data_IF_039954672219
#
_entry.id   IF_039954672219
#
_cell.length_a   1.000
_cell.length_b   1.000
_cell.length_c   1.000
_cell.angle_alpha   90.00
_cell.angle_beta   90.00
_cell.angle_gamma   90.00
#
_symmetry.space_group_name_H-M   'P 1'
#
loop_
_entity.id
_entity.type
_entity.pdbx_description
1 polymer ?
#
# COMPACT_ATOMS: atom_id res chain seq x y z
N UNK A 1 -65.69 88.59 -8.45
CA UNK A 1 -65.37 87.88 -7.13
C UNK A 1 -64.58 86.97 -8.14
N UNK A 2 -62.91 87.25 -7.54
CA UNK A 2 -61.78 86.58 -8.69
C UNK A 2 -61.49 85.69 -7.84
N UNK A 3 -61.50 84.30 -8.19
CA UNK A 3 -60.94 83.46 -7.32
C UNK A 3 -59.00 83.33 -7.78
N UNK A 4 -58.40 83.28 -7.20
CA UNK A 4 -56.65 82.90 -7.38
C UNK A 4 -56.91 81.34 -7.18
N UNK A 5 -56.30 80.95 -8.17
CA UNK A 5 -55.67 79.72 -8.55
C UNK A 5 -53.99 79.40 -8.24
N UNK A 6 -54.01 78.80 -7.08
CA UNK A 6 -52.06 78.81 -6.59
C UNK A 6 -51.88 77.34 -7.59
N UNK A 7 -50.78 77.54 -8.58
CA UNK A 7 -49.97 76.15 -9.10
C UNK A 7 -49.01 76.16 -7.84
N UNK A 8 -49.02 74.80 -7.51
CA UNK A 8 -47.99 74.18 -6.76
C UNK A 8 -47.46 72.99 -8.02
N UNK A 9 -46.02 73.41 -8.00
CA UNK A 9 -44.89 72.93 -8.77
C UNK A 9 -44.37 71.35 -7.76
N UNK A 10 -44.70 70.37 -8.21
CA UNK A 10 -44.23 69.03 -7.95
C UNK A 10 -43.09 68.38 -8.40
N UNK A 11 -42.23 68.61 -7.76
CA UNK A 11 -40.74 68.50 -8.11
C UNK A 11 -40.41 67.02 -7.86
N UNK A 12 -40.00 65.69 -8.90
CA UNK A 12 -39.78 64.58 -8.87
C UNK A 12 -38.59 64.14 -8.26
N UNK A 13 -38.47 64.01 -7.13
CA UNK A 13 -37.26 63.27 -6.19
C UNK A 13 -36.79 61.99 -7.17
N UNK A 14 -35.42 61.46 -7.85
CA UNK A 14 -35.00 60.67 -8.47
C UNK A 14 -34.26 59.89 -7.23
N UNK A 15 -35.08 59.00 -6.46
CA UNK A 15 -34.29 58.17 -5.81
C UNK A 15 -33.55 57.27 -6.34
N UNK A 16 -32.05 57.74 -6.30
CA UNK A 16 -31.13 56.17 -7.25
C UNK A 16 -30.83 54.98 -5.95
N UNK A 17 -31.69 54.32 -6.75
CA UNK A 17 -31.37 52.69 -5.87
C UNK A 17 -30.08 52.21 -6.38
N UNK A 18 -29.24 52.58 -5.28
CA UNK A 18 -28.07 51.69 -5.29
C UNK A 18 -28.06 49.80 -4.38
N UNK A 19 -28.21 49.61 -5.94
CA UNK A 19 -28.27 48.02 -5.62
C UNK A 19 -26.81 47.85 -5.02
N UNK A 20 -26.86 47.70 -3.78
CA UNK A 20 -25.53 47.21 -3.15
C UNK A 20 -25.57 45.20 -3.30
N UNK A 21 -24.68 44.75 -4.23
CA UNK A 21 -24.59 43.67 -5.14
C UNK A 21 -24.20 42.57 -3.81
N UNK A 22 -24.73 41.92 -3.04
CA UNK A 22 -23.84 41.08 -2.16
C UNK A 22 -23.60 39.84 -2.82
N UNK A 23 -22.27 39.60 -2.47
CA UNK A 23 -21.73 38.49 -3.57
C UNK A 23 -22.33 37.72 -2.92
N UNK A 24 -22.92 37.08 -3.62
CA UNK A 24 -23.83 35.44 -3.67
C UNK A 24 -22.51 34.54 -3.09
N UNK A 25 -23.04 33.99 -1.53
CA UNK A 25 -21.75 32.73 -1.57
C UNK A 25 -21.39 31.98 -2.64
N UNK A 26 -20.67 31.68 -3.34
CA UNK A 26 -20.13 30.80 -4.30
C UNK A 26 -20.89 29.58 -3.73
N UNK A 27 -21.57 28.54 -4.34
CA UNK A 27 -22.57 27.53 -4.18
C UNK A 27 -21.10 26.46 -3.76
N UNK A 28 -21.18 25.71 -2.75
CA UNK A 28 -19.97 25.05 -2.25
C UNK A 28 -20.11 24.02 -3.47
N UNK A 29 -19.50 23.48 -4.44
CA UNK A 29 -19.51 22.77 -5.34
C UNK A 29 -19.32 21.26 -4.47
N UNK A 30 -20.47 20.51 -4.88
CA UNK A 30 -20.58 19.43 -4.17
C UNK A 30 -19.06 18.51 -3.62
N UNK A 31 -18.54 18.16 -2.55
CA UNK A 31 -17.42 17.77 -2.11
C UNK A 31 -17.42 16.31 -2.81
N UNK A 32 -16.49 15.95 -3.60
CA UNK A 32 -15.69 14.93 -4.32
C UNK A 32 -15.65 14.06 -3.13
N UNK A 33 -16.28 12.72 -3.37
CA UNK A 33 -15.89 11.85 -2.47
C UNK A 33 -15.29 10.87 -3.10
N UNK A 34 -14.27 10.14 -2.52
CA UNK A 34 -13.17 9.43 -2.93
C UNK A 34 -13.39 8.10 -2.11
N UNK A 35 -13.20 6.95 -2.40
CA UNK A 35 -13.34 5.50 -1.64
C UNK A 35 -11.84 5.22 -1.77
N UNK A 36 -11.85 4.32 -0.56
CA UNK A 36 -10.08 3.84 -0.42
C UNK A 36 -10.76 2.47 0.12
N UNK A 37 -10.21 1.36 -0.41
CA UNK A 37 -10.29 0.12 -0.37
C UNK A 37 -8.79 -0.76 0.26
N UNK A 38 -8.99 -1.27 1.02
CA UNK A 38 -7.49 -2.03 1.74
C UNK A 38 -8.12 -2.99 2.31
N UNK A 39 -6.80 -4.06 2.21
CA UNK A 39 -7.19 -5.39 3.22
C UNK A 39 -6.54 -5.66 4.52
N UNK A 40 -6.13 -4.69 5.18
CA UNK A 40 -5.94 -4.73 6.84
C UNK A 40 -7.09 -4.33 7.38
N UNK A 41 -7.02 -4.99 8.60
CA UNK A 41 -7.70 -4.52 9.84
C UNK A 41 -7.77 -2.78 10.14
N UNK A 42 -9.10 -2.64 9.97
CA UNK A 42 -9.53 -1.15 10.32
C UNK A 42 -9.19 -0.64 11.97
N UNK A 43 -8.87 0.25 12.04
CA UNK A 43 -8.57 0.94 13.37
C UNK A 43 -9.09 2.55 13.56
N UNK A 44 -8.25 3.53 14.21
CA UNK A 44 -8.00 4.51 13.93
C UNK A 44 -6.76 5.52 13.46
N UNK A 45 -6.72 6.87 13.76
CA UNK A 45 -5.74 7.74 13.28
C UNK A 45 -4.76 7.08 14.09
N UNK A 46 -5.00 6.86 15.13
CA UNK A 46 -3.61 6.70 16.33
C UNK A 46 -3.78 4.84 16.94
N UNK A 47 -4.57 4.10 16.65
CA UNK A 47 -4.41 2.73 16.76
C UNK A 47 -4.74 1.75 15.78
N UNK A 48 -3.51 0.55 15.58
CA UNK A 48 -4.54 -0.40 14.81
C UNK A 48 -2.87 -0.41 13.90
N UNK A 49 -3.38 -1.14 12.56
CA UNK A 49 -2.13 -1.33 11.63
C UNK A 49 -1.97 -0.31 10.91
N UNK A 50 -0.34 0.33 10.80
CA UNK A 50 -0.04 1.58 10.16
C UNK A 50 -0.39 1.71 8.58
N UNK A 51 -0.95 0.69 7.88
CA UNK A 51 -1.33 0.95 6.65
C UNK A 51 -2.99 1.58 7.11
N UNK A 52 -3.65 0.73 7.76
CA UNK A 52 -4.92 1.89 7.73
C UNK A 52 -4.92 3.45 8.45
N UNK A 53 -4.02 3.10 9.47
CA UNK A 53 -3.55 4.66 10.43
C UNK A 53 -2.83 5.62 9.02
N UNK A 54 -2.00 5.03 8.44
CA UNK A 54 -1.57 6.09 6.87
C UNK A 54 -2.93 6.17 5.98
N UNK A 55 -3.45 5.68 5.66
CA UNK A 55 -4.21 6.22 4.92
C UNK A 55 -5.50 7.00 4.97
N UNK A 56 -5.59 6.96 6.40
CA UNK A 56 -6.62 8.33 7.31
C UNK A 56 -5.96 9.17 7.62
N UNK A 57 -4.70 9.13 7.92
CA UNK A 57 -3.90 10.51 7.72
C UNK A 57 -3.80 11.02 6.97
N UNK A 58 -3.82 10.29 5.42
CA UNK A 58 -3.92 11.08 4.18
C UNK A 58 -5.09 11.08 3.97
N UNK A 59 -6.06 10.71 4.05
CA UNK A 59 -7.34 11.40 4.32
C UNK A 59 -8.16 12.52 4.79
N UNK A 60 -7.69 12.49 5.89
CA UNK A 60 -7.31 13.89 7.25
C UNK A 60 -6.45 14.85 6.36
N UNK A 61 -5.60 14.89 6.33
CA UNK A 61 -4.70 16.04 5.90
C UNK A 61 -5.33 16.42 4.34
N UNK A 62 -5.55 15.61 3.24
CA UNK A 62 -6.05 16.24 2.04
C UNK A 62 -7.29 17.02 2.09
N UNK A 63 -8.58 16.02 2.76
CA UNK A 63 -9.61 17.00 3.22
C UNK A 63 -9.12 17.97 3.64
N UNK A 64 -8.65 18.56 4.83
CA UNK A 64 -8.14 19.71 5.32
C UNK A 64 -7.63 20.67 4.24
N UNK A 65 -6.38 20.25 3.52
CA UNK A 65 -5.90 20.80 2.72
C UNK A 65 -6.56 21.55 1.04
N UNK A 66 -7.31 20.60 1.12
CA UNK A 66 -8.69 21.26 0.11
C UNK A 66 -10.25 21.59 0.67
N UNK A 67 -10.15 22.18 1.59
CA UNK A 67 -11.24 22.73 2.37
C UNK A 67 -12.36 21.86 2.29
N UNK A 68 -11.74 20.79 2.14
CA UNK A 68 -13.51 20.03 2.16
C UNK A 68 -13.49 20.17 0.38
N UNK A 69 -12.91 20.25 -0.63
CA UNK A 69 -13.06 20.12 -1.64
C UNK A 69 -13.47 18.73 -2.00
N UNK A 70 -12.49 17.17 -1.69
CA UNK A 70 -12.35 16.24 -0.91
C UNK A 70 -12.54 15.68 -0.19
N UNK A 71 -13.17 14.57 -0.42
CA UNK A 71 -14.00 13.96 1.14
C UNK A 71 -13.28 11.95 0.70
N UNK A 72 -13.17 11.51 1.35
CA UNK A 72 -12.80 10.15 1.80
C UNK A 72 -13.57 9.50 2.41
N UNK A 73 -13.88 8.11 2.03
CA UNK A 73 -14.30 7.10 2.25
C UNK A 73 -13.52 5.49 2.24
N UNK A 74 -13.28 5.17 4.22
CA UNK A 74 -12.37 4.17 4.22
C UNK A 74 -13.21 2.78 4.17
N UNK A 75 -13.00 1.73 3.53
CA UNK A 75 -13.18 0.63 3.64
C UNK A 75 -12.15 -0.79 3.83
N UNK A 76 -11.50 -0.97 5.20
CA UNK A 76 -11.00 -1.59 5.60
C UNK A 76 -11.50 -3.79 5.47
N UNK A 77 -10.44 -4.29 5.76
CA UNK A 77 -10.60 -5.86 5.73
C UNK A 77 -11.03 -6.35 4.07
N UNK A 78 -10.95 -5.67 3.42
CA UNK A 78 -11.25 -6.04 1.52
C UNK A 78 -12.97 -6.06 1.58
N UNK A 79 -13.55 -5.16 2.82
CA UNK A 79 -15.71 -5.07 2.44
C UNK A 79 -15.83 -4.28 1.39
N UNK A 80 -15.01 -3.22 0.69
CA UNK A 80 -15.45 -2.65 -0.50
C UNK A 80 -15.20 -3.95 -1.81
N UNK A 81 -14.07 -4.30 -1.43
CA UNK A 81 -13.34 -4.75 -2.83
C UNK A 81 -12.64 -5.75 -2.37
N UNK A 82 -12.37 -6.80 -2.89
CA UNK A 82 -11.64 -8.16 -2.57
C UNK A 82 -9.88 -7.94 -2.36
N UNK A 83 -9.20 -8.23 -1.99
CA UNK A 83 -7.84 -8.06 -2.42
C UNK A 83 -6.87 -8.19 -3.35
N UNK A 84 -7.39 -9.23 -3.97
CA UNK A 84 -6.50 -9.38 -5.47
C UNK A 84 -7.05 -8.49 -5.87
N UNK A 85 -8.51 -8.18 -6.20
CA UNK A 85 -8.64 -7.47 -7.28
C UNK A 85 -9.18 -5.72 -7.41
N UNK A 86 -8.37 -5.03 -6.43
CA UNK A 86 -8.45 -3.97 -5.73
C UNK A 86 -7.09 -3.49 -7.05
N UNK A 87 -6.29 -3.87 -8.02
CA UNK A 87 -5.83 -3.30 -8.71
C UNK A 87 -6.61 -3.07 -9.88
N UNK A 88 -7.41 -4.39 -10.50
CA UNK A 88 -8.52 -4.38 -11.17
C UNK A 88 -9.67 -3.02 -11.76
N UNK A 89 -10.25 -3.14 -9.98
CA UNK A 89 -10.89 -1.95 -9.92
C UNK A 89 -10.49 -0.69 -10.19
N UNK A 90 -9.31 0.17 -9.58
CA UNK A 90 -8.27 0.80 -9.69
C UNK A 90 -8.00 1.58 -11.52
N UNK A 91 -7.30 0.29 -11.90
CA UNK A 91 -7.33 0.30 -13.40
C UNK A 91 -8.24 1.04 -14.07
N UNK A 92 -9.28 0.34 -13.81
CA UNK A 92 -11.05 0.60 -14.96
C UNK A 92 -11.57 1.40 -13.77
N UNK A 93 -11.26 2.42 -13.00
CA UNK A 93 -12.03 3.25 -12.43
C UNK A 93 -13.20 3.01 -11.62
N UNK A 94 -13.40 1.72 -11.11
CA UNK A 94 -14.50 1.27 -10.34
C UNK A 94 -14.26 1.41 -8.94
N UNK A 95 -12.94 1.51 -8.33
CA UNK A 95 -12.57 2.02 -7.30
C UNK A 95 -11.07 3.22 -7.67
N UNK A 96 -11.42 4.27 -6.47
CA UNK A 96 -10.69 5.48 -6.49
C UNK A 96 -9.16 5.35 -5.85
N UNK A 97 -9.16 4.66 -4.70
CA UNK A 97 -7.55 4.60 -4.18
C UNK A 97 -7.68 3.09 -3.21
N UNK A 98 -6.37 2.93 -3.27
CA UNK A 98 -5.77 1.22 -2.23
C UNK A 98 -4.72 1.56 -2.19
N UNK A 99 -4.33 0.99 -0.75
CA UNK A 99 -3.06 0.40 0.19
C UNK A 99 -2.88 -0.93 -0.55
N UNK A 100 -1.89 -1.54 -1.33
CA UNK A 100 -1.87 -2.69 -2.12
C UNK A 100 -0.44 -3.00 -2.37
N UNK A 101 -0.52 -4.87 -1.94
CA UNK A 101 0.66 -4.90 -2.46
C UNK A 101 0.87 -5.89 -3.49
N UNK A 102 2.09 -4.63 -4.33
CA UNK A 102 1.77 -4.59 -5.74
C UNK A 102 2.06 -6.06 -6.67
N UNK A 103 2.75 -6.97 -6.02
CA UNK A 103 3.40 -8.80 -6.12
C UNK A 103 1.87 -9.21 -6.52
N UNK A 104 0.93 -9.03 -5.80
CA UNK A 104 -0.43 -9.98 -6.08
C UNK A 104 -1.23 -9.66 -7.91
N UNK A 105 -0.52 -8.79 -8.15
CA UNK A 105 -0.92 -8.53 -9.84
C UNK A 105 0.35 -9.39 -10.86
N UNK A 106 0.92 -9.48 -10.23
CA UNK A 106 2.59 -10.30 -10.73
C UNK A 106 1.94 -11.17 -12.02
N UNK A 107 0.75 -11.76 -12.17
CA UNK A 107 -0.11 -12.27 -13.25
C UNK A 107 -0.19 -11.70 -14.12
N UNK A 108 -0.95 -10.47 -14.18
CA UNK A 108 -1.27 -9.55 -15.21
C UNK A 108 -0.34 -8.56 -15.67
N UNK A 109 0.36 -8.28 -14.56
CA UNK A 109 1.58 -7.37 -14.74
C UNK A 109 3.16 -8.29 -14.14
N UNK A 110 3.56 -8.94 -15.29
CA UNK A 110 4.42 -9.72 -14.62
C UNK A 110 5.84 -9.21 -14.22
N UNK A 111 6.45 -7.90 -14.81
CA UNK A 111 7.10 -6.71 -14.32
C UNK A 111 7.02 -6.57 -12.85
N UNK A 112 5.53 -6.58 -12.57
CA UNK A 112 5.72 -6.34 -11.05
C UNK A 112 6.05 -6.72 -9.94
N UNK A 113 6.28 -8.24 -10.47
CA UNK A 113 6.78 -9.25 -9.46
C UNK A 113 8.07 -8.77 -8.73
N UNK A 114 9.27 -8.21 -9.90
CA UNK A 114 10.08 -7.26 -8.95
C UNK A 114 10.16 -6.85 -7.56
N UNK A 115 8.81 -6.47 -7.18
CA UNK A 115 8.30 -5.88 -6.24
C UNK A 115 8.67 -6.50 -5.16
N UNK A 116 8.76 -7.56 -5.52
CA UNK A 116 9.06 -9.11 -3.90
C UNK A 116 9.79 -10.03 -4.88
N UNK A 117 10.72 -9.52 -5.21
CA UNK A 117 11.80 -10.67 -5.55
C UNK A 117 12.63 -10.89 -4.47
N UNK A 118 12.69 -11.97 -3.65
CA UNK A 118 13.71 -12.26 -2.81
C UNK A 118 15.14 -12.19 -2.61
N UNK A 119 15.05 -11.30 -1.75
CA UNK A 119 16.86 -11.28 -1.52
C UNK A 119 17.20 -10.65 -2.41
N UNK A 120 16.55 -9.44 -3.32
CA UNK A 120 16.66 -8.54 -4.29
C UNK A 120 16.77 -7.00 -3.30
N UNK A 121 16.34 -6.89 -2.53
CA UNK A 121 16.21 -5.63 -1.54
C UNK A 121 16.78 -6.41 -0.26
N UNK A 122 17.72 -5.66 0.55
CA UNK A 122 18.35 -6.03 1.56
C UNK A 122 17.67 -5.06 2.97
N UNK A 123 17.42 -3.90 2.54
CA UNK A 123 17.17 -3.12 3.59
C UNK A 123 16.56 -1.76 3.44
N UNK A 124 15.55 -1.22 4.08
CA UNK A 124 14.64 -0.14 3.96
C UNK A 124 15.11 0.69 2.81
N UNK A 125 15.95 1.26 3.32
CA UNK A 125 16.56 2.80 2.15
C UNK A 125 17.19 1.88 0.92
N UNK A 126 17.07 0.70 0.22
CA UNK A 126 17.33 0.67 -0.76
C UNK A 126 16.25 0.48 -1.80
N UNK A 127 15.07 -0.06 -1.36
CA UNK A 127 13.73 0.34 -1.30
C UNK A 127 13.28 1.71 -1.81
N UNK A 128 13.61 2.36 -0.72
CA UNK A 128 13.19 3.84 -0.85
C UNK A 128 13.70 4.72 -2.07
N UNK A 129 14.78 4.41 -1.97
CA UNK A 129 15.96 4.83 -3.21
C UNK A 129 15.27 4.36 -4.45
N UNK A 130 15.05 3.07 -4.92
CA UNK A 130 14.08 2.90 -5.97
C UNK A 130 13.20 4.18 -6.80
N UNK A 131 12.58 4.80 -5.49
CA UNK A 131 11.77 6.15 -6.00
C UNK A 131 12.68 6.90 -7.21
N UNK A 132 13.97 7.18 -7.06
CA UNK A 132 14.24 8.27 -7.43
C UNK A 132 15.16 7.72 -8.81
N UNK A 133 15.54 6.54 -8.61
CA UNK A 133 16.06 5.28 -9.50
C UNK A 133 15.39 4.79 -11.37
N UNK A 134 16.62 4.76 -12.10
CA UNK A 134 15.66 4.39 -13.15
C UNK A 134 14.21 3.12 -13.06
N UNK A 135 14.87 1.77 -12.07
CA UNK A 135 13.86 1.15 -11.53
C UNK A 135 12.59 1.60 -11.14
N UNK A 136 12.67 2.86 -10.33
CA UNK A 136 11.30 3.38 -10.06
C UNK A 136 10.56 4.52 -10.97
N UNK A 137 11.50 4.87 -12.06
CA UNK A 137 10.78 5.49 -12.85
C UNK A 137 10.32 4.25 -14.04
N UNK A 138 10.68 3.33 -13.96
CA UNK A 138 10.04 2.54 -14.99
C UNK A 138 8.91 1.61 -14.38
N UNK A 139 8.86 1.21 -13.16
CA UNK A 139 7.75 0.87 -12.35
C UNK A 139 6.46 1.46 -12.49
N UNK A 140 6.98 3.58 -12.32
CA UNK A 140 5.53 4.34 -12.17
C UNK A 140 5.34 4.51 -13.94
N UNK A 141 5.72 3.96 -14.67
CA UNK A 141 5.83 4.35 -16.17
C UNK A 141 4.48 3.29 -16.53
N UNK A 142 4.93 2.05 -16.18
CA UNK A 142 4.05 0.39 -15.87
C UNK A 142 2.87 0.81 -15.39
N UNK A 143 2.68 1.26 -14.03
CA UNK A 143 1.29 1.71 -13.37
C UNK A 143 0.85 2.57 -14.36
N UNK A 144 1.46 3.72 -14.55
CA UNK A 144 0.68 5.16 -15.37
C UNK A 144 -0.17 3.87 -16.55
N UNK A 145 0.57 3.10 -17.53
CA UNK A 145 0.57 2.40 -18.98
C UNK A 145 -0.93 1.73 -18.27
N UNK A 146 -1.13 0.93 -16.98
CA UNK A 146 -2.45 0.34 -16.37
C UNK A 146 -3.40 1.30 -15.84
N UNK A 147 -3.02 2.54 -16.27
CA UNK A 147 -4.03 3.61 -15.37
C UNK A 147 -3.77 3.54 -13.96
N UNK A 148 -3.15 3.05 -13.23
CA UNK A 148 -3.00 3.58 -11.97
C UNK A 148 -1.35 4.72 -11.79
N UNK A 149 -1.79 5.48 -10.74
CA UNK A 149 -1.16 6.40 -10.30
C UNK A 149 -0.49 6.09 -8.80
N UNK A 150 1.05 5.94 -8.39
CA UNK A 150 1.51 5.62 -7.11
C UNK A 150 1.95 7.10 -6.52
N UNK A 151 1.01 7.26 -5.18
CA UNK A 151 0.67 8.20 -4.42
C UNK A 151 1.82 8.19 -3.35
N UNK A 152 1.98 7.30 -2.48
CA UNK A 152 2.79 6.95 -1.27
C UNK A 152 3.95 5.56 -1.83
N UNK A 153 5.50 5.52 -1.61
CA UNK A 153 6.00 4.79 -1.51
C UNK A 153 5.86 4.04 -0.17
N UNK A 154 5.97 3.21 -0.24
CA UNK A 154 5.73 2.15 1.24
C UNK A 154 6.44 0.88 0.47
N UNK A 155 7.61 0.49 1.15
CA UNK A 155 8.42 -0.54 1.44
C UNK A 155 8.34 -1.70 2.75
N UNK A 156 8.13 -2.59 3.20
CA UNK A 156 7.79 -3.73 4.43
C UNK A 156 8.79 -4.78 4.13
N UNK A 157 9.36 -5.40 5.32
CA UNK A 157 10.12 -6.27 5.58
C UNK A 157 9.41 -7.23 6.34
N UNK A 158 9.31 -8.55 6.26
CA UNK A 158 8.44 -9.21 6.69
C UNK A 158 9.45 -11.24 6.94
N UNK A 159 8.66 -11.52 7.65
CA UNK A 159 9.15 -12.86 8.20
C UNK A 159 8.05 -13.76 8.06
N UNK A 160 8.47 -14.88 8.26
CA UNK A 160 7.46 -16.28 8.52
C UNK A 160 6.91 -16.90 9.63
N UNK A 161 5.57 -16.78 9.83
CA UNK A 161 5.06 -18.00 10.96
C UNK A 161 4.70 -19.19 10.82
N UNK A 162 5.04 -19.94 11.07
CA UNK A 162 4.84 -21.41 11.57
C UNK A 162 4.31 -22.27 12.41
N UNK A 163 3.38 -22.77 12.39
CA UNK A 163 3.00 -23.94 13.15
C UNK A 163 3.50 -25.19 14.00
N UNK A 164 4.45 -26.13 13.13
CA UNK A 164 5.46 -26.74 14.08
C UNK A 164 6.89 -26.81 13.91
N UNK A 165 7.24 -26.07 13.48
CA UNK A 165 9.21 -26.08 14.02
C UNK A 165 9.52 -24.72 13.06
N UNK A 166 10.94 -24.02 13.39
CA UNK A 166 11.24 -22.99 13.05
C UNK A 166 11.64 -23.30 11.60
N UNK A 167 11.21 -21.71 10.64
CA UNK A 167 11.97 -21.80 9.15
C UNK A 167 13.02 -21.07 9.28
N UNK A 168 14.45 -21.42 9.24
CA UNK A 168 15.70 -20.51 9.08
C UNK A 168 16.33 -20.58 8.08
N UNK A 169 16.39 -21.82 7.20
CA UNK A 169 17.25 -22.17 6.12
C UNK A 169 16.00 -22.75 5.11
N UNK A 170 16.56 -22.78 3.75
CA UNK A 170 15.43 -23.07 2.39
C UNK A 170 15.09 -24.63 2.97
N UNK A 171 16.00 -25.73 3.59
CA UNK A 171 15.57 -26.71 3.88
C UNK A 171 14.45 -27.16 4.49
N UNK A 172 14.56 -25.97 5.57
CA UNK A 172 13.28 -26.11 6.76
C UNK A 172 11.86 -26.06 6.27
N UNK A 173 11.24 -25.27 4.77
CA UNK A 173 10.48 -25.70 4.08
C UNK A 173 10.12 -26.70 3.11
N UNK A 174 10.77 -27.96 3.09
CA UNK A 174 10.45 -29.22 2.81
C UNK A 174 9.46 -30.09 3.23
N UNK A 175 8.32 -30.32 2.47
CA UNK A 175 7.20 -30.55 2.58
C UNK A 175 6.06 -29.75 3.63
N UNK A 176 6.15 -28.48 3.83
CA UNK A 176 5.13 -27.57 4.18
C UNK A 176 4.14 -26.75 2.77
N UNK A 177 2.90 -26.73 3.75
CA UNK A 177 2.14 -26.20 2.90
C UNK A 177 2.40 -24.54 3.51
N UNK A 178 2.92 -23.93 2.60
CA UNK A 178 2.96 -22.61 2.72
C UNK A 178 2.75 -21.63 1.33
N UNK A 179 3.01 -20.39 2.21
CA UNK A 179 2.13 -19.33 1.65
C UNK A 179 3.18 -18.25 1.55
N UNK A 180 3.83 -17.76 -0.01
CA UNK A 180 4.60 -16.20 -0.53
C UNK A 180 3.68 -15.44 -0.66
N UNK A 181 4.11 -14.46 -1.07
CA UNK A 181 2.76 -13.52 -0.95
C UNK A 181 2.76 -12.78 -2.46
N UNK A 182 3.31 -13.25 -3.53
CA UNK A 182 3.18 -13.47 -4.88
C UNK A 182 4.28 -14.38 -5.39
N UNK A 183 4.55 -13.94 -7.00
CA UNK A 183 4.54 -15.48 -8.63
C UNK A 183 6.57 -15.38 -7.29
N UNK A 184 7.17 -14.41 -7.53
CA UNK A 184 8.45 -14.70 -7.48
C UNK A 184 8.82 -15.24 -5.90
N UNK A 185 8.00 -14.67 -4.60
CA UNK A 185 7.97 -15.22 -3.33
C UNK A 185 7.73 -16.82 -3.75
N UNK A 186 7.24 -17.56 -4.25
CA UNK A 186 6.26 -18.45 -4.51
C UNK A 186 6.76 -19.58 -4.98
N UNK A 187 8.06 -19.23 -5.73
CA UNK A 187 8.98 -20.16 -7.11
C UNK A 187 9.89 -20.35 -5.77
N UNK A 188 10.42 -19.16 -4.72
CA UNK A 188 11.79 -19.67 -4.16
C UNK A 188 10.89 -20.33 -2.89
N UNK A 189 10.04 -20.36 -2.70
CA UNK A 189 9.17 -21.70 -1.59
C UNK A 189 8.87 -22.82 -2.11
N UNK A 190 8.69 -23.27 -2.88
CA UNK A 190 8.63 -24.03 -4.36
C UNK A 190 10.04 -24.64 -4.03
N UNK A 191 11.09 -23.79 -4.69
CA UNK A 191 12.51 -24.22 -5.06
C UNK A 191 13.25 -25.09 -3.81
N UNK A 192 12.38 -23.91 -2.45
CA UNK A 192 13.04 -24.48 -1.19
C UNK A 192 12.03 -26.17 -0.96
N UNK A 193 11.22 -26.51 -1.71
CA UNK A 193 10.34 -28.14 -1.43
C UNK A 193 9.44 -27.98 -0.64
N UNK A 194 8.68 -26.22 -0.89
CA UNK A 194 7.33 -26.12 -0.02
C UNK A 194 6.45 -26.43 -0.84
N UNK A 195 4.73 -26.86 -0.13
CA UNK A 195 3.89 -27.02 -1.58
C UNK A 195 3.05 -25.48 -1.04
N UNK A 196 2.99 -24.78 -2.47
CA UNK A 196 2.48 -23.07 -2.65
C UNK A 196 0.65 -23.44 -2.06
N UNK A 197 0.31 -22.27 -1.54
CA UNK A 197 -0.78 -22.19 -1.82
C UNK A 197 -1.01 -20.79 -1.92
N UNK A 198 -1.38 -19.79 -2.77
CA UNK A 198 -1.93 -18.31 -2.51
C UNK A 198 -3.19 -17.78 -2.39
N UNK A 199 -3.13 -17.60 -1.37
CA UNK A 199 -3.84 -16.61 -0.46
C UNK A 199 -3.59 -15.39 -0.22
N UNK A 200 -4.27 -14.24 -0.30
CA UNK A 200 -3.90 -12.93 0.73
C UNK A 200 -4.01 -12.97 1.95
N UNK A 201 -3.80 -11.68 2.20
CA UNK A 201 -2.89 -11.43 3.84
C UNK A 201 -4.19 -11.84 4.97
N UNK A 202 -5.01 -11.02 4.80
CA UNK A 202 -6.23 -11.21 5.28
C UNK A 202 -6.98 -11.96 5.41
N UNK A 203 -6.69 -13.60 4.24
CA UNK A 203 -6.81 -14.33 4.65
C UNK A 203 -5.92 -15.99 5.37
N UNK A 204 -4.98 -15.27 5.91
CA UNK A 204 -3.77 -16.23 6.65
C UNK A 204 -4.23 -16.77 7.66
N UNK A 205 -5.06 -15.93 8.15
CA UNK A 205 -5.41 -16.45 9.93
C UNK A 205 -6.55 -17.80 9.80
N UNK A 206 -7.23 -17.56 8.80
CA UNK A 206 -8.38 -19.11 8.49
C UNK A 206 -7.67 -20.18 7.92
N UNK A 207 -6.73 -19.70 7.42
CA UNK A 207 -6.04 -20.60 6.68
C UNK A 207 -4.54 -21.45 7.23
N UNK A 208 -4.23 -21.27 7.61
CA UNK A 208 -3.46 -21.38 9.18
C UNK A 208 -4.57 -22.41 10.31
N UNK A 209 -5.33 -21.33 11.08
CA UNK A 209 -6.60 -22.27 11.51
C UNK A 209 -7.37 -24.14 11.07
N UNK A 210 -7.72 -23.77 9.59
CA UNK A 210 -8.00 -25.46 9.19
C UNK A 210 -6.78 -25.67 8.45
N UNK A 211 -5.54 -25.73 8.79
CA UNK A 211 -4.47 -26.38 8.59
C UNK A 211 -4.36 -26.45 6.92
N UNK A 212 -4.86 -25.39 6.04
CA UNK A 212 -4.57 -25.55 4.82
C UNK A 212 -3.43 -25.06 4.41
N UNK A 213 -2.88 -24.00 5.53
CA UNK A 213 -1.47 -23.64 5.43
C UNK A 213 -0.48 -24.21 6.95
N UNK A 214 0.56 -24.42 6.99
CA UNK A 214 1.66 -24.83 8.30
C UNK A 214 2.14 -23.68 8.10
N UNK A 215 2.68 -22.72 7.39
CA UNK A 215 3.18 -21.56 7.19
C UNK A 215 2.69 -20.76 6.63
N UNK A 216 3.25 -19.17 7.09
CA UNK A 216 2.89 -17.94 6.20
C UNK A 216 4.31 -17.40 6.15
N UNK A 217 4.61 -16.60 4.96
CA UNK A 217 5.08 -15.42 4.90
C UNK A 217 4.80 -14.21 4.58
N UNK A 218 4.93 -13.25 5.71
CA UNK A 218 3.97 -11.82 5.26
C UNK A 218 4.76 -10.79 5.99
N UNK A 219 4.44 -9.87 5.86
CA UNK A 219 5.37 -8.59 6.32
C UNK A 219 5.40 -8.29 8.02
N UNK A 220 5.89 -7.58 8.75
CA UNK A 220 5.60 -7.97 10.20
C UNK A 220 4.31 -7.40 10.87
N UNK A 221 3.76 -6.17 10.17
CA UNK A 221 2.71 -5.72 10.36
C UNK A 221 1.79 -6.49 10.69
N UNK A 222 1.87 -7.91 9.36
CA UNK A 222 0.93 -8.44 9.29
C UNK A 222 1.22 -9.84 9.59
N UNK A 223 1.61 -9.79 10.20
CA UNK A 223 2.23 -11.42 11.19
C UNK A 223 1.52 -10.40 12.63
N UNK A 224 1.58 -9.14 12.95
CA UNK A 224 0.82 -9.04 14.12
C UNK A 224 -0.87 -8.74 14.21
N UNK A 225 -0.74 -7.73 13.14
CA UNK A 225 -2.29 -7.51 12.55
C UNK A 225 -3.61 -8.52 12.77
N UNK A 226 -2.96 -9.61 11.68
CA UNK A 226 -4.12 -10.84 11.37
C UNK A 226 -3.53 -11.65 12.92
N UNK A 227 -2.78 -11.29 13.95
CA UNK A 227 -2.92 -12.51 15.16
C UNK A 227 -2.67 -13.70 14.96
N UNK A 228 -1.49 -13.88 13.42
CA UNK A 228 -0.73 -15.24 13.80
C UNK A 228 -0.01 -15.90 14.57
N UNK A 229 0.01 -15.08 15.83
CA UNK A 229 0.87 -15.53 16.91
C UNK A 229 0.10 -16.33 18.00
N UNK A 230 -1.40 -16.02 17.44
CA UNK A 230 -2.27 -17.08 18.36
C UNK A 230 -2.28 -18.67 18.05
N UNK A 231 -1.55 -18.92 16.86
CA UNK A 231 -1.21 -20.55 15.78
C UNK A 231 0.02 -21.06 15.74
N UNK A 232 0.57 -19.78 15.67
CA UNK A 232 2.16 -20.39 15.25
C UNK A 232 2.68 -20.93 16.79
N UNK A 233 3.58 -21.42 16.31
CA UNK A 233 4.51 -21.85 17.84
C UNK A 233 6.18 -21.50 17.71
N UNK A 234 6.44 -20.93 15.96
CA UNK A 234 8.08 -20.57 15.60
C UNK A 234 8.01 -19.31 14.78
N UNK A 235 8.43 -18.08 15.16
CA UNK A 235 8.88 -17.01 13.88
C UNK A 235 10.21 -16.80 14.13
N UNK A 236 10.33 -16.21 12.37
CA UNK A 236 11.07 -15.75 12.16
C UNK A 236 11.52 -14.41 11.41
N UNK A 237 12.14 -13.76 12.61
CA UNK A 237 11.58 -12.32 12.21
C UNK A 237 12.74 -11.66 11.17
N UNK A 238 11.78 -10.43 11.08
CA UNK A 238 12.49 -9.77 9.88
C UNK A 238 13.94 -8.45 10.83
N UNK A 239 13.59 -8.17 12.16
CA UNK A 239 14.63 -7.33 12.62
C UNK A 239 16.02 -7.50 12.33
N UNK A 240 16.51 -8.73 12.56
CA UNK A 240 18.31 -8.60 12.17
C UNK A 240 18.64 -8.83 10.30
N UNK A 241 18.04 -9.81 9.58
CA UNK A 241 18.10 -10.22 8.44
C UNK A 241 17.07 -10.56 7.60
N UNK A 242 16.36 -10.62 6.49
CA UNK A 242 15.26 -11.13 5.81
C UNK A 242 15.50 -10.82 4.62
N UNK A 243 15.23 -12.03 3.55
CA UNK A 243 15.42 -12.37 2.12
C UNK A 243 13.48 -11.71 1.53
N UNK A 244 12.85 -10.54 2.71
CA UNK A 244 11.02 -11.00 2.36
C UNK A 244 11.33 -9.23 2.53
N UNK A 245 11.29 -8.28 1.29
CA UNK A 245 11.28 -6.95 1.17
C UNK A 245 10.16 -6.81 0.33
N UNK A 246 9.00 -6.21 0.53
CA UNK A 246 7.23 -5.91 -0.74
C UNK A 246 7.47 -4.24 -0.66
N UNK A 247 7.37 -3.65 -2.18
CA UNK A 247 6.45 -2.56 -2.43
C UNK A 247 5.02 -2.57 -2.11
N UNK A 248 4.02 -1.87 -1.48
CA UNK A 248 2.92 -1.66 -0.74
C UNK A 248 2.25 -0.55 -0.84
N UNK A 249 2.62 0.30 -2.13
CA UNK A 249 2.43 1.54 -2.33
C UNK A 249 0.66 2.10 -1.94
N UNK A 250 0.43 3.09 -1.41
CA UNK A 250 -0.80 4.36 -1.73
C UNK A 250 -1.27 4.15 -3.16
N UNK A 251 -2.36 3.63 -3.58
CA UNK A 251 -2.43 3.68 -5.27
C UNK A 251 -3.70 4.61 -5.46
N UNK A 252 -3.76 5.51 -6.82
CA UNK A 252 -5.09 5.95 -7.18
C UNK A 252 -5.48 5.66 -8.05
N UNK A 253 -6.58 5.66 -8.53
CA UNK A 253 -6.79 5.68 -10.40
C UNK A 253 -6.22 6.65 -11.18
N UNK A 254 -6.02 6.81 -12.20
CA UNK A 254 -5.32 7.44 -13.39
C UNK A 254 -6.54 8.05 -13.53
N UNK A 255 -7.39 7.59 -13.79
CA UNK A 255 -9.35 8.58 -14.11
C UNK A 255 -9.61 9.61 -12.51
N UNK A 256 -9.32 9.02 -11.57
CA UNK A 256 -9.54 9.94 -10.60
C UNK A 256 -8.81 11.05 -10.06
N UNK A 257 -7.31 10.45 -10.32
CA UNK A 257 -6.49 11.66 -10.65
C UNK A 257 -6.37 12.57 -11.44
N UNK A 258 -6.98 12.42 -12.19
CA UNK A 258 -6.61 13.47 -13.99
C UNK A 258 -8.01 14.21 -13.82
N UNK A 259 -8.99 13.76 -12.93
CA UNK A 259 -10.34 14.47 -12.54
C UNK A 259 -10.37 15.51 -11.29
N UNK A 260 -9.24 15.40 -10.92
CA UNK A 260 -9.13 16.42 -9.93
C UNK A 260 -8.10 17.95 -10.36
N UNK A 261 -8.30 19.00 -10.22
CA UNK A 261 -8.09 20.33 -10.45
C UNK A 261 -6.48 20.34 -9.78
N UNK A 262 -5.78 21.09 -10.53
CA UNK A 262 -3.87 21.03 -10.72
C UNK A 262 -3.62 20.96 -9.16
N UNK A 263 -4.45 22.39 -8.70
CA UNK A 263 -3.72 22.34 -7.09
C UNK A 263 -4.84 21.11 -5.86
N UNK A 264 -5.22 20.27 -6.41
CA UNK A 264 -6.04 19.11 -5.54
C UNK A 264 -4.78 18.13 -6.02
N UNK A 265 -4.49 17.66 -7.40
CA UNK A 265 -3.08 16.83 -7.75
C UNK A 265 -2.40 17.16 -6.99
N UNK A 266 -1.73 18.30 -6.71
CA UNK A 266 -0.57 19.06 -6.10
C UNK A 266 -0.74 18.57 -4.73
N UNK A 267 -1.77 18.65 -4.00
CA UNK A 267 -1.98 18.41 -2.87
C UNK A 267 -1.96 16.91 -2.51
N UNK A 268 -2.69 16.12 -3.31
CA UNK A 268 -2.62 14.73 -2.82
C UNK A 268 -1.63 14.30 -3.04
N UNK A 269 -0.39 14.63 -4.13
CA UNK A 269 0.87 13.97 -4.04
C UNK A 269 1.95 15.05 -3.38
N UNK A 270 1.86 15.81 -2.59
CA UNK A 270 2.40 16.50 -1.36
C UNK A 270 2.28 15.53 -0.35
N UNK A 271 0.79 15.46 0.43
CA UNK A 271 0.19 14.22 1.11
C UNK A 271 1.00 13.41 1.00
N UNK A 272 0.90 12.64 0.16
CA UNK A 272 1.29 11.37 -0.03
C UNK A 272 2.78 11.37 0.02
N UNK A 273 3.85 12.03 -0.55
CA UNK A 273 4.92 11.92 -0.30
C UNK A 273 5.45 12.30 0.88
N UNK A 274 4.85 12.98 1.80
CA UNK A 274 5.14 13.35 3.60
C UNK A 274 4.95 12.01 4.60
N UNK A 275 3.69 11.19 4.21
CA UNK A 275 3.66 10.18 4.99
C UNK A 275 4.59 8.97 4.37
N UNK A 276 5.62 8.90 3.56
CA UNK A 276 6.97 7.91 3.75
C UNK A 276 7.67 7.77 4.81
N UNK A 277 7.32 9.00 5.31
CA UNK A 277 8.25 9.09 6.90
C UNK A 277 8.05 8.75 7.69
N UNK A 278 6.64 8.60 7.78
CA UNK A 278 5.69 7.84 9.07
C UNK A 278 5.80 6.33 8.51
N UNK A 279 5.55 5.74 7.22
CA UNK A 279 5.75 4.26 6.52
C UNK A 279 6.97 3.98 7.25
N UNK A 280 8.47 4.32 6.83
CA UNK A 280 9.39 3.52 7.01
C UNK A 280 9.56 3.35 8.83
N UNK A 281 9.37 4.52 9.54
CA UNK A 281 9.40 4.47 11.02
C UNK A 281 8.80 3.13 11.30
N UNK A 282 7.23 2.88 10.92
CA UNK A 282 5.91 2.43 11.50
C UNK A 282 6.76 0.85 11.07
N UNK A 283 7.04 0.81 10.02
CA UNK A 283 7.92 -1.08 9.61
C UNK A 283 8.93 -1.01 10.43
N UNK A 284 9.80 -0.21 10.54
CA UNK A 284 10.85 -0.72 11.10
C UNK A 284 10.65 -0.90 12.93
N UNK A 285 9.45 -0.30 13.43
CA UNK A 285 8.70 -0.37 14.63
C UNK A 285 8.26 -1.88 14.44
N UNK A 286 7.41 -2.22 13.72
CA UNK A 286 7.14 -3.46 13.63
C UNK A 286 7.87 -4.72 13.35
N UNK A 287 8.86 -4.53 12.78
CA UNK A 287 10.02 -5.43 12.82
C UNK A 287 10.04 -5.91 14.34
N UNK A 288 10.44 -5.09 14.93
CA UNK A 288 10.72 -4.98 16.67
C UNK A 288 10.19 -5.26 17.59
N UNK A 289 8.77 -5.22 17.40
CA UNK A 289 6.92 -5.19 18.11
C UNK A 289 6.89 -6.68 17.39
N UNK A 290 7.13 -7.55 16.17
CA UNK A 290 7.08 -8.28 16.08
C UNK A 290 7.44 -9.39 17.17
N UNK A 291 8.88 -9.87 17.26
CA UNK A 291 9.40 -10.12 18.36
C UNK A 291 9.13 -10.52 19.54
N UNK A 292 8.37 -9.08 20.34
CA UNK A 292 7.85 -8.80 21.75
C UNK A 292 6.31 -9.49 21.43
N UNK A 293 5.67 -9.07 20.64
CA UNK A 293 4.44 -9.70 20.51
C UNK A 293 4.32 -11.25 20.62
N UNK A 294 5.26 -12.00 19.58
CA UNK A 294 5.15 -13.33 19.76
C UNK A 294 5.54 -13.88 20.82
N UNK A 295 7.19 -13.95 21.39
CA UNK A 295 7.70 -13.89 22.92
C UNK A 295 6.89 -14.21 23.61
N UNK A 296 6.19 -12.46 24.14
CA UNK A 296 4.75 -12.26 24.97
C UNK A 296 3.42 -13.31 24.71
N UNK A 297 3.00 -14.20 23.98
CA UNK A 297 2.23 -15.21 23.53
C UNK A 297 2.93 -16.58 23.33
N UNK A 298 4.12 -16.58 23.62
CA UNK A 298 4.86 -17.98 24.10
C UNK A 298 5.59 -18.42 22.73
N UNK A 299 5.58 -17.89 21.81
CA UNK A 299 5.83 -18.50 20.35
C UNK A 299 7.78 -18.06 20.66
N UNK A 300 8.26 -19.07 20.32
CA UNK A 300 9.65 -19.15 20.02
C UNK A 300 10.15 -18.13 18.49
N UNK A 301 11.00 -17.50 18.96
CA UNK A 301 11.15 -16.15 18.61
C UNK A 301 12.48 -16.52 17.73
N UNK A 302 12.90 -16.67 16.58
CA UNK A 302 14.25 -17.03 15.52
C UNK A 302 14.66 -15.47 14.44
N UNK A 303 15.98 -15.43 14.71
CA UNK A 303 16.45 -14.08 13.15
C UNK A 303 17.37 -14.74 12.55
N UNK A 304 17.38 -14.42 11.81
CA UNK A 304 17.75 -14.98 10.65
C UNK A 304 19.57 -14.44 10.46
N UNK A 305 20.41 -14.74 10.17
CA UNK A 305 21.64 -14.44 10.28
C UNK A 305 22.39 -14.20 8.78
N UNK A 306 23.75 -13.27 8.56
CA UNK A 306 24.16 -13.44 7.00
C UNK A 306 24.17 -14.82 6.45
N UNK A 307 24.66 -15.69 7.08
CA UNK A 307 25.28 -16.95 6.78
C UNK A 307 23.95 -17.91 6.07
N UNK A 308 22.78 -17.51 6.75
CA UNK A 308 21.30 -18.34 6.47
C UNK A 308 20.63 -17.34 5.17
N UNK A 309 20.84 -15.78 5.26
CA UNK A 309 20.53 -15.43 4.06
C UNK A 309 20.75 -15.40 3.12
N UNK A 310 22.46 -15.65 3.17
CA UNK A 310 23.02 -16.24 2.13
C UNK A 310 22.42 -17.33 1.32
N UNK A 311 22.11 -18.48 2.36
CA UNK A 311 21.31 -19.34 1.60
C UNK A 311 19.93 -19.38 0.95
N UNK A 312 19.19 -18.79 1.06
CA UNK A 312 18.36 -18.31 0.75
C UNK A 312 18.60 -17.72 -0.19
N UNK A 313 19.71 -16.20 0.18
CA UNK A 313 19.50 -15.51 -1.76
C UNK A 313 20.24 -16.25 -2.56
N UNK A 314 21.05 -17.29 -2.95
CA UNK A 314 21.19 -18.02 -3.69
C UNK A 314 20.49 -19.06 -3.94
N UNK A 315 19.70 -19.68 -3.42
CA UNK A 315 18.18 -20.12 -3.77
C UNK A 315 17.10 -19.06 -4.88
N UNK A 316 17.23 -18.24 -4.12
CA UNK A 316 16.36 -17.15 -4.92
C UNK A 316 16.92 -16.88 -6.08
N UNK A 317 18.62 -16.69 -6.78
CA UNK A 317 19.17 -16.27 -7.82
C UNK A 317 18.91 -17.91 -8.54
N UNK A 318 18.83 -18.77 -8.53
CA UNK A 318 18.78 -19.84 -8.86
C UNK A 318 17.23 -20.12 -9.20
N UNK A 319 16.21 -19.58 -8.82
CA UNK A 319 15.05 -19.99 -8.85
C UNK A 319 14.00 -18.72 -9.55
N UNK A 320 13.83 -17.84 -8.52
CA UNK A 320 12.40 -16.87 -8.71
C UNK A 320 13.50 -15.64 -9.95
N UNK A 321 14.78 -15.43 -9.60
CA UNK A 321 15.67 -14.48 -10.49
C UNK A 321 15.79 -14.88 -11.66
N UNK A 322 16.30 -16.30 -11.95
CA UNK A 322 16.25 -16.67 -13.37
C UNK A 322 14.85 -16.73 -14.65
N UNK A 323 14.04 -16.95 -13.25
CA UNK A 323 12.62 -16.78 -14.29
C UNK A 323 12.09 -15.60 -14.62
N UNK A 324 12.23 -14.46 -13.48
CA UNK A 324 12.10 -12.95 -14.04
C UNK A 324 12.70 -12.39 -14.97
N UNK A 325 14.23 -13.41 -15.14
CA UNK A 325 14.93 -12.87 -16.14
C UNK A 325 15.10 -13.41 -17.58
N UNK A 326 14.20 -14.39 -17.69
CA UNK A 326 14.26 -15.35 -18.89
C UNK A 326 12.79 -15.30 -19.59
N UNK A 327 11.77 -15.16 -18.46
CA UNK A 327 10.55 -15.05 -18.54
C UNK A 327 9.41 -14.03 -18.64
N UNK A 328 9.88 -12.99 -18.21
CA UNK A 328 9.32 -11.42 -17.99
C UNK A 328 9.95 -10.74 -19.12
N UNK A 329 9.10 -10.13 -19.72
CA UNK A 329 9.43 -9.08 -20.76
C UNK A 329 10.35 -8.03 -20.40
N UNK A 330 11.52 -7.34 -20.92
CA UNK A 330 12.66 -6.58 -20.23
C UNK A 330 13.04 -7.07 -19.19
N UNK A 331 12.61 -8.39 -18.22
CA UNK A 331 13.34 -8.93 -16.66
C UNK A 331 14.73 -8.82 -16.47
N UNK A 332 15.96 -8.82 -17.55
CA UNK A 332 17.00 -8.64 -17.60
C UNK A 332 17.15 -7.45 -17.03
N UNK A 333 16.86 -6.14 -18.20
CA UNK A 333 17.49 -4.88 -17.68
C UNK A 333 16.68 -4.33 -16.38
N UNK A 334 15.17 -4.85 -15.97
CA UNK A 334 14.68 -4.51 -14.73
C UNK A 334 15.65 -4.92 -13.49
N UNK A 335 15.79 -6.26 -13.58
CA UNK A 335 16.95 -7.03 -12.77
C UNK A 335 18.17 -5.92 -12.71
N UNK A 336 18.99 -5.80 -13.72
CA UNK A 336 19.82 -4.73 -13.60
C UNK A 336 19.58 -3.47 -12.89
N UNK A 337 18.70 -2.67 -13.24
CA UNK A 337 18.13 -1.56 -12.76
C UNK A 337 17.89 -1.45 -11.28
N UNK A 338 17.53 -2.57 -10.73
CA UNK A 338 17.39 -2.53 -9.45
C UNK A 338 18.56 -2.96 -8.90
N UNK A 339 19.43 -4.18 -8.96
CA UNK A 339 20.67 -4.35 -8.72
C UNK A 339 21.51 -3.13 -8.48
N UNK A 340 21.79 -1.95 -9.48
CA UNK A 340 22.48 -0.91 -9.23
C UNK A 340 21.89 0.06 -8.19
N UNK A 341 20.93 -0.19 -7.44
CA UNK A 341 20.41 0.49 -6.44
C UNK A 341 20.91 0.05 -5.17
N UNK A 342 22.06 0.15 -4.61
CA UNK A 342 22.44 -0.05 -3.15
C UNK A 342 21.86 0.66 -1.90
#
# INVERSE_FOLDING_TARGET
>A
MKIKSTLLALIPVIAALVMSGTPSPASAADAKVIKISHQFPGGTIDKGDFRDRLVRMFAQEVEKRTHGQLKFEIYPGGSLVKAKQQLDALSTGALDMTLYPLAYSGGKIPEVNITLMPALITHYEQGYRWKNKPIGKELTRLLDENNVKIITWIWQAGGVASHNKPIIVPADTKGLKVRGAGKSMNQLLEAAGGAISSVPSNETYSAMQSGVLDAVWTSSASLVSFRLYELAKDVTTARKKTFWYMFEPLLMSKSTYDSLTPEQQKIVMQVGASLEKFAIKSCKEDDKRLAEVYGKAGVHVHDMDEKTFQMWRKLAKESAWKDFEDNVKDGKKLMEMAQAVK
#
